data_IF_656622798759
#
_entry.id   IF_656622798759
#
_cell.length_a   1.000
_cell.length_b   1.000
_cell.length_c   1.000
_cell.angle_alpha   90.00
_cell.angle_beta   90.00
_cell.angle_gamma   90.00
#
_symmetry.space_group_name_H-M   'P 1'
#
loop_
_entity.id
_entity.type
_entity.pdbx_description
1 polymer ?
#
# COMPACT_ATOMS: atom_id res chain seq x y z
N UNK A 1 -8.11 16.07 14.80
CA UNK A 1 -7.86 16.36 13.07
C UNK A 1 -9.29 15.37 12.40
N UNK A 2 -9.49 15.69 11.28
CA UNK A 2 -10.66 15.05 10.05
C UNK A 2 -9.79 14.84 8.53
N UNK A 3 -10.03 13.55 8.83
CA UNK A 3 -9.21 12.87 7.43
C UNK A 3 -9.93 12.56 6.89
N UNK A 4 -9.56 12.35 5.33
CA UNK A 4 -10.66 11.85 4.41
C UNK A 4 -9.61 10.91 3.97
N UNK A 5 -10.08 9.26 3.91
CA UNK A 5 -9.31 7.69 3.39
C UNK A 5 -9.59 7.95 2.06
N UNK A 6 -8.71 7.76 1.56
CA UNK A 6 -9.28 7.47 -0.21
C UNK A 6 -8.31 5.89 -0.49
N UNK A 7 -9.06 5.20 -0.75
CA UNK A 7 -8.80 3.91 -0.68
C UNK A 7 -8.91 2.59 0.24
N UNK A 8 -10.04 3.13 1.31
CA UNK A 8 -10.34 2.56 2.25
C UNK A 8 -10.11 0.95 2.66
N UNK A 9 -10.49 0.23 1.22
CA UNK A 9 -9.88 -1.13 1.57
C UNK A 9 -8.67 -1.95 0.63
N UNK A 10 -7.79 -0.97 0.74
CA UNK A 10 -6.15 -0.78 0.79
C UNK A 10 -6.16 -1.44 1.89
N UNK A 11 -4.99 -2.73 2.08
CA UNK A 11 -4.82 -3.42 3.44
C UNK A 11 -3.72 -2.59 3.90
N UNK A 12 -3.39 -1.62 3.83
CA UNK A 12 -2.66 -0.64 4.74
C UNK A 12 -3.55 0.56 5.36
N UNK A 13 -4.47 0.65 4.34
CA UNK A 13 -5.67 1.60 5.29
C UNK A 13 -6.38 1.23 6.12
N UNK A 14 -6.52 0.03 5.75
CA UNK A 14 -7.51 -1.62 6.92
C UNK A 14 -6.68 -1.00 7.87
N UNK A 15 -5.18 -1.70 8.00
CA UNK A 15 -4.18 -1.47 8.85
C UNK A 15 -4.38 -0.10 9.74
N UNK A 16 -4.23 1.13 9.48
CA UNK A 16 -3.90 2.46 9.65
C UNK A 16 -5.34 2.60 10.41
N UNK A 17 -6.38 2.69 9.95
CA UNK A 17 -7.95 2.56 10.49
C UNK A 17 -8.08 1.76 11.92
N UNK A 18 -7.81 0.69 12.10
CA UNK A 18 -8.24 0.21 13.28
C UNK A 18 -7.14 0.47 14.10
N UNK A 19 -5.87 0.73 13.76
CA UNK A 19 -5.10 0.90 15.16
C UNK A 19 -4.94 2.63 15.15
N UNK A 20 -5.65 3.26 14.60
CA UNK A 20 -5.89 4.77 14.96
C UNK A 20 -7.26 5.59 15.36
N UNK A 21 -8.68 4.29 15.24
CA UNK A 21 -9.71 5.02 14.89
C UNK A 21 -10.08 5.45 16.00
N UNK A 22 -9.59 5.06 17.34
CA UNK A 22 -10.14 5.75 18.88
C UNK A 22 -9.36 7.02 18.67
N UNK A 23 -8.23 7.66 17.76
CA UNK A 23 -7.30 8.74 18.03
C UNK A 23 -7.66 9.85 17.11
N UNK A 24 -8.09 9.36 15.83
CA UNK A 24 -8.51 10.44 14.59
C UNK A 24 -9.81 9.86 14.20
N UNK A 25 -10.33 11.22 13.91
CA UNK A 25 -12.03 11.20 13.16
C UNK A 25 -11.99 10.78 11.27
N UNK A 26 -11.74 9.31 10.99
CA UNK A 26 -12.07 8.83 9.79
C UNK A 26 -13.15 9.19 9.11
N UNK A 27 -12.78 9.63 8.11
CA UNK A 27 -13.93 9.79 6.70
C UNK A 27 -14.07 9.01 5.71
N UNK A 28 -14.51 8.34 4.89
CA UNK A 28 -14.50 7.72 3.65
C UNK A 28 -15.37 8.50 2.20
N UNK A 29 -15.05 8.47 1.41
CA UNK A 29 -15.35 8.44 0.11
C UNK A 29 -15.37 7.32 -0.98
N UNK A 30 -16.80 6.96 -1.17
CA UNK A 30 -16.69 5.49 -1.46
C UNK A 30 -17.84 5.72 -2.79
N UNK A 31 -17.12 6.90 -4.01
CA UNK A 31 -16.97 7.06 -5.37
C UNK A 31 -15.73 6.44 -6.25
N UNK A 32 -15.77 5.41 -7.46
CA UNK A 32 -15.15 5.35 -7.64
C UNK A 32 -14.38 6.69 -9.04
N UNK A 33 -13.38 6.81 -9.46
CA UNK A 33 -12.96 7.85 -9.88
C UNK A 33 -12.65 6.88 -11.30
N UNK A 34 -14.23 7.50 -12.10
CA UNK A 34 -14.65 6.76 -13.49
C UNK A 34 -14.37 8.26 -14.52
N UNK A 35 -14.54 7.62 -15.64
CA UNK A 35 -14.38 8.63 -16.62
C UNK A 35 -15.08 9.63 -16.68
N UNK A 36 -16.38 9.33 -15.78
CA UNK A 36 -17.17 10.98 -15.51
C UNK A 36 -16.06 11.78 -14.00
N UNK A 37 -14.44 11.83 -14.33
CA UNK A 37 -14.20 12.73 -13.24
C UNK A 37 -14.44 14.13 -12.84
N UNK A 38 -14.66 14.10 -13.56
CA UNK A 38 -16.00 15.45 -13.13
C UNK A 38 -17.25 15.60 -12.08
N UNK A 39 -18.12 14.50 -12.20
CA UNK A 39 -18.82 14.69 -11.07
C UNK A 39 -18.14 13.98 -9.79
N UNK A 40 -17.16 12.62 -10.11
CA UNK A 40 -16.46 13.17 -8.75
C UNK A 40 -15.97 13.79 -8.34
N UNK A 41 -14.98 14.80 -8.94
CA UNK A 41 -14.69 16.18 -8.74
C UNK A 41 -15.56 16.58 -7.74
N UNK A 42 -16.74 17.18 -8.78
CA UNK A 42 -17.98 17.48 -7.79
C UNK A 42 -18.62 17.18 -6.48
N UNK A 43 -18.19 15.86 -6.61
CA UNK A 43 -18.89 15.01 -5.39
C UNK A 43 -17.73 15.22 -4.34
N UNK A 44 -16.74 14.98 -4.09
CA UNK A 44 -15.32 14.97 -3.68
C UNK A 44 -15.34 16.46 -2.58
N UNK A 45 -15.86 17.18 -3.73
CA UNK A 45 -15.60 18.93 -2.95
C UNK A 45 -16.98 19.28 -2.28
N UNK A 46 -17.90 18.50 -2.52
CA UNK A 46 -18.66 18.75 -1.52
C UNK A 46 -18.72 18.05 -0.27
N UNK A 47 -18.69 16.84 -0.29
CA UNK A 47 -17.86 16.17 0.47
C UNK A 47 -17.00 16.82 1.90
N UNK A 48 -15.80 16.76 1.16
CA UNK A 48 -14.80 17.20 1.92
C UNK A 48 -15.72 18.87 2.76
N UNK A 49 -15.73 19.69 2.28
CA UNK A 49 -16.50 21.18 2.75
C UNK A 49 -17.56 20.75 3.66
N UNK A 50 -18.24 20.07 3.80
CA UNK A 50 -19.56 19.62 4.55
C UNK A 50 -19.08 18.79 5.63
N UNK A 51 -17.85 17.91 5.43
CA UNK A 51 -17.67 17.14 6.63
C UNK A 51 -16.02 17.68 7.26
N UNK A 52 -15.89 19.24 6.53
CA UNK A 52 -14.69 20.10 6.95
C UNK A 52 -13.17 19.59 7.35
N UNK A 53 -12.99 18.59 6.20
CA UNK A 53 -12.02 17.61 6.05
C UNK A 53 -10.38 18.96 6.09
N UNK A 54 -9.44 18.33 6.79
CA UNK A 54 -8.48 18.97 6.97
C UNK A 54 -7.31 18.38 6.28
N UNK A 55 -7.17 16.88 6.13
CA UNK A 55 -6.06 15.89 5.64
C UNK A 55 -7.16 14.95 4.61
N UNK A 56 -6.00 15.10 3.84
CA UNK A 56 -6.44 13.58 2.49
C UNK A 56 -5.15 13.08 2.31
N UNK A 57 -5.41 11.51 2.99
CA UNK A 57 -4.52 10.17 2.42
C UNK A 57 -5.04 9.83 1.60
N UNK A 58 -4.63 9.27 0.67
CA UNK A 58 -4.84 8.21 -0.81
C UNK A 58 -3.74 7.18 -0.28
N UNK A 59 -4.67 6.07 -0.20
CA UNK A 59 -4.21 5.07 -0.32
C UNK A 59 -4.53 4.13 -1.54
N UNK A 60 -5.04 4.38 -2.82
CA UNK A 60 -5.06 3.50 -3.45
C UNK A 60 -4.22 3.62 -4.60
N UNK A 61 -3.80 3.19 -5.19
CA UNK A 61 -2.26 2.47 -5.85
C UNK A 61 -2.86 1.18 -6.65
N UNK A 62 -2.41 1.13 -7.94
CA UNK A 62 -2.90 0.21 -8.89
C UNK A 62 -0.94 -0.38 -9.27
N UNK A 63 -0.43 -1.77 -9.23
CA UNK A 63 0.45 -2.21 -9.45
C UNK A 63 0.54 -2.99 -10.44
N UNK A 64 -0.87 -3.42 -11.10
CA UNK A 64 -1.01 -4.58 -11.96
C UNK A 64 -0.66 -4.38 -13.38
N UNK A 65 0.79 -4.97 -13.68
CA UNK A 65 1.46 -4.38 -14.64
C UNK A 65 1.19 -6.22 -15.71
N UNK A 66 0.29 -6.50 -15.63
CA UNK A 66 -0.13 -8.21 -16.30
C UNK A 66 -0.69 -7.73 -17.30
N UNK A 67 -1.14 -6.78 -18.02
CA UNK A 67 -1.75 -7.02 -19.01
C UNK A 67 -2.07 -4.94 -19.41
N UNK A 68 -0.83 -4.94 -19.97
CA UNK A 68 -0.42 -3.58 -20.36
C UNK A 68 -0.51 -4.18 -21.58
N UNK A 69 -1.07 -3.03 -22.95
CA UNK A 69 -1.73 -1.82 -22.38
C UNK A 69 -2.84 -1.72 -22.22
N UNK A 70 -3.71 -2.87 -22.13
CA UNK A 70 -5.28 -2.88 -21.57
C UNK A 70 -5.11 -2.15 -20.00
N UNK A 71 -4.30 -2.37 -19.39
CA UNK A 71 -4.51 -2.18 -17.54
C UNK A 71 -3.73 -0.88 -17.48
N UNK A 72 -3.05 -0.08 -18.12
CA UNK A 72 -2.29 0.74 -18.13
C UNK A 72 -3.03 2.46 -17.63
N UNK A 73 -3.98 2.46 -18.52
CA UNK A 73 -5.32 3.43 -18.03
C UNK A 73 -5.37 3.65 -16.88
N UNK A 74 -5.83 2.21 -16.37
CA UNK A 74 -5.87 2.92 -15.04
C UNK A 74 -4.80 2.84 -14.19
N UNK A 75 -3.63 2.24 -13.84
CA UNK A 75 -2.48 2.77 -13.25
C UNK A 75 -2.35 3.99 -13.25
N UNK A 76 -2.14 4.53 -14.59
CA UNK A 76 -1.56 5.72 -14.62
C UNK A 76 -3.12 6.91 -14.36
N UNK A 77 -4.14 6.26 -14.15
CA UNK A 77 -5.32 7.19 -13.56
C UNK A 77 -5.17 7.16 -12.35
N UNK A 78 -4.79 5.94 -11.20
CA UNK A 78 -5.10 6.02 -10.15
C UNK A 78 -3.54 6.20 -9.30
N UNK A 79 -2.67 6.18 -9.90
CA UNK A 79 -1.45 6.06 -9.46
C UNK A 79 -0.87 7.93 -9.81
N UNK A 80 -1.23 8.65 -10.70
CA UNK A 80 -0.90 10.06 -11.23
C UNK A 80 -2.16 11.06 -11.09
N UNK A 81 -2.93 10.46 -12.66
CA UNK A 81 -4.10 11.42 -12.14
C UNK A 81 -5.03 12.14 -11.39
N UNK A 82 -5.65 11.04 -10.51
CA UNK A 82 -6.59 10.95 -8.90
C UNK A 82 -5.84 12.02 -8.37
N UNK A 83 -3.97 11.55 -7.98
CA UNK A 83 -3.48 12.46 -6.92
C UNK A 83 -3.44 13.71 -7.01
N UNK A 84 -3.17 13.91 -8.61
CA UNK A 84 -3.01 15.56 -9.26
C UNK A 84 -4.13 16.50 -9.30
N UNK A 85 -5.34 15.54 -9.77
CA UNK A 85 -6.52 16.40 -9.70
C UNK A 85 -7.06 16.18 -8.11
N UNK A 86 -6.58 16.21 -7.35
CA UNK A 86 -7.33 15.87 -5.75
C UNK A 86 -6.46 17.30 -5.26
N UNK A 87 -5.18 17.48 -5.75
CA UNK A 87 -4.10 18.26 -5.78
C UNK A 87 -4.51 20.22 -5.67
N UNK A 88 -5.05 19.81 -7.23
CA UNK A 88 -5.47 20.78 -8.23
C UNK A 88 -7.21 21.44 -7.83
N UNK A 89 -7.62 20.28 -7.51
CA UNK A 89 -9.34 20.43 -6.39
C UNK A 89 -8.87 21.47 -5.49
N UNK A 90 -8.13 21.75 -4.62
CA UNK A 90 -8.07 22.11 -3.03
C UNK A 90 -7.25 22.89 -3.02
N UNK A 91 -5.32 23.35 -4.04
CA UNK A 91 -4.90 24.37 -4.23
C UNK A 91 -5.30 25.42 -3.69
N UNK A 92 -6.92 25.94 -3.34
CA UNK A 92 -6.62 27.21 -2.38
C UNK A 92 -7.18 27.06 -1.28
N UNK A 93 -7.24 25.71 -0.41
CA UNK A 93 -8.02 25.65 0.41
C UNK A 93 -6.91 24.81 1.48
N UNK A 94 -6.65 25.05 2.64
CA UNK A 94 -6.00 24.86 3.57
C UNK A 94 -5.99 23.20 3.59
N UNK A 95 -5.65 22.38 3.03
CA UNK A 95 -5.95 20.90 3.32
C UNK A 95 -4.61 20.38 3.22
N UNK A 96 -4.30 19.57 3.93
CA UNK A 96 -2.54 18.51 3.72
C UNK A 96 -2.88 17.22 2.63
N UNK A 97 -2.10 16.59 2.27
CA UNK A 97 -2.18 15.45 1.39
C UNK A 97 -1.06 14.51 1.89
N UNK A 98 -1.34 13.53 1.78
CA UNK A 98 -0.42 12.62 2.08
C UNK A 98 -0.81 11.46 0.69
N UNK A 99 0.63 10.72 -0.10
CA UNK A 99 0.54 9.89 -0.65
C UNK A 99 1.51 8.85 -1.22
N UNK A 100 1.37 7.74 -1.67
CA UNK A 100 2.49 6.71 -1.68
C UNK A 100 3.36 6.50 -3.15
N UNK A 101 4.89 6.36 -2.50
CA UNK A 101 5.36 6.58 -3.85
C UNK A 101 5.83 5.02 -3.56
N UNK A 102 7.05 4.54 -4.51
CA UNK A 102 7.44 2.94 -4.81
C UNK A 102 9.35 3.48 -4.39
N UNK A 103 9.77 2.62 -4.23
CA UNK A 103 11.25 2.43 -4.26
C UNK A 103 11.55 2.11 -5.97
N UNK A 104 10.84 1.49 -6.75
CA UNK A 104 11.00 1.09 -8.01
C UNK A 104 10.85 2.27 -9.15
N UNK A 105 10.58 3.48 -8.48
CA UNK A 105 11.17 4.70 -9.22
C UNK A 105 12.93 4.94 -9.51
N UNK A 106 13.33 4.73 -8.66
CA UNK A 106 14.57 4.30 -8.78
C UNK A 106 15.51 4.03 -9.23
N UNK A 107 15.00 3.07 -10.39
CA UNK A 107 15.39 2.26 -11.44
C UNK A 107 14.78 2.36 -12.75
N UNK A 108 14.41 3.77 -12.76
CA UNK A 108 13.51 4.81 -13.95
C UNK A 108 14.79 4.58 -14.64
N UNK A 109 16.16 4.90 -14.17
CA UNK A 109 17.37 4.65 -15.40
C UNK A 109 17.68 3.57 -15.97
N UNK A 110 16.99 2.99 -15.91
CA UNK A 110 17.51 1.57 -17.01
C UNK A 110 16.14 1.10 -17.41
N UNK A 111 16.44 1.02 -18.75
CA UNK A 111 15.20 1.35 -19.96
C UNK A 111 14.20 -0.54 -19.63
N UNK A 112 14.84 -0.83 -19.44
CA UNK A 112 14.61 -2.44 -19.25
C UNK A 112 14.06 -3.01 -17.78
N UNK A 113 14.22 -1.79 -16.81
CA UNK A 113 13.04 -1.88 -15.92
C UNK A 113 11.93 -1.10 -15.67
N UNK A 114 11.88 -0.47 -16.66
CA UNK A 114 10.71 0.05 -16.57
C UNK A 114 9.37 -0.14 -16.77
N UNK A 115 8.30 0.23 -16.20
CA UNK A 115 6.89 -0.39 -15.62
C UNK A 115 6.08 0.96 -16.13
N UNK A 116 4.99 0.74 -16.57
CA UNK A 116 4.40 1.78 -16.27
C UNK A 116 4.15 2.31 -14.87
N UNK A 117 4.13 1.61 -14.15
CA UNK A 117 3.70 2.07 -12.79
C UNK A 117 4.62 2.45 -12.19
N UNK A 118 6.26 1.93 -12.37
CA UNK A 118 7.31 3.11 -11.69
C UNK A 118 7.42 4.28 -12.57
N UNK A 119 6.77 4.33 -13.78
CA UNK A 119 7.09 5.97 -14.72
C UNK A 119 5.41 6.31 -13.75
N UNK A 120 4.57 6.23 -13.49
CA UNK A 120 3.11 6.87 -12.91
C UNK A 120 3.61 6.86 -11.43
N UNK A 121 4.44 6.72 -10.86
CA UNK A 121 5.11 6.69 -9.73
C UNK A 121 5.81 8.14 -9.68
N UNK A 122 6.52 8.21 -10.70
CA UNK A 122 7.94 9.22 -11.16
C UNK A 122 7.08 10.33 -11.34
N UNK A 123 6.18 10.16 -12.48
CA UNK A 123 5.55 11.61 -12.71
C UNK A 123 4.89 12.22 -11.75
N UNK A 124 4.01 11.40 -10.54
CA UNK A 124 3.42 12.11 -9.50
C UNK A 124 4.02 12.67 -9.11
N UNK A 125 5.90 12.36 -8.52
CA UNK A 125 6.45 12.72 -7.97
C UNK A 125 7.30 14.23 -8.02
N UNK A 126 7.10 13.84 -9.42
CA UNK A 126 8.11 15.35 -10.39
C UNK A 126 7.27 16.59 -10.68
N UNK A 127 5.71 15.96 -10.69
CA UNK A 127 4.61 17.28 -11.52
C UNK A 127 4.48 17.76 -10.01
N UNK A 128 4.42 17.54 -8.85
CA UNK A 128 4.20 17.95 -7.33
C UNK A 128 4.86 18.31 -6.57
N UNK A 129 6.46 18.54 -7.23
CA UNK A 129 7.40 19.16 -6.99
C UNK A 129 7.32 20.72 -7.49
N UNK A 130 6.57 20.71 -9.13
CA UNK A 130 6.09 22.41 -9.58
C UNK A 130 5.15 22.51 -9.66
N UNK A 131 4.26 21.96 -8.87
CA UNK A 131 2.89 22.66 -8.67
C UNK A 131 2.95 23.29 -7.34
N UNK A 132 3.09 24.97 -7.54
CA UNK A 132 3.07 25.71 -6.42
C UNK A 132 1.43 25.83 -5.69
N UNK A 133 1.60 25.48 -4.56
CA UNK A 133 0.27 25.26 -3.75
C UNK A 133 0.82 25.08 -2.49
N UNK A 134 -0.59 26.61 -1.91
CA UNK A 134 -0.64 26.70 -0.25
C UNK A 134 -0.52 25.30 0.56
N UNK A 135 -0.76 24.14 0.35
CA UNK A 135 -1.01 23.16 1.20
C UNK A 135 0.55 22.32 1.54
N UNK A 136 0.19 21.59 2.31
CA UNK A 136 1.44 20.50 2.87
C UNK A 136 1.11 18.95 1.95
N UNK A 137 2.02 18.80 1.30
CA UNK A 137 2.08 17.92 0.48
C UNK A 137 3.43 16.81 1.48
N UNK A 138 2.62 15.60 1.74
CA UNK A 138 3.72 14.26 2.08
C UNK A 138 3.50 13.40 1.15
N UNK A 139 4.83 12.79 0.67
CA UNK A 139 5.21 11.66 -0.55
C UNK A 139 5.84 10.82 0.79
N UNK A 140 5.06 9.35 0.78
CA UNK A 140 6.13 8.41 1.58
C UNK A 140 6.23 7.35 0.54
N UNK A 141 8.02 7.49 0.04
CA UNK A 141 8.20 6.63 -0.36
C UNK A 141 8.73 4.92 0.24
N UNK A 142 7.76 3.85 -0.21
CA UNK A 142 7.99 2.84 0.54
C UNK A 142 8.68 1.42 -0.26
N UNK A 143 9.32 1.05 0.43
CA UNK A 143 10.28 -0.71 -0.27
C UNK A 143 8.63 -1.67 -0.14
N UNK A 144 8.84 -2.58 -0.44
CA UNK A 144 7.45 -3.55 -0.84
C UNK A 144 6.94 -4.14 0.44
N UNK A 145 5.67 -3.09 1.52
CA UNK A 145 4.91 -3.33 2.33
C UNK A 145 4.28 -5.09 2.35
N UNK A 146 4.18 -5.42 3.55
CA UNK A 146 3.53 -6.71 4.05
C UNK A 146 2.80 -6.88 5.07
N UNK A 147 2.26 -7.40 5.78
CA UNK A 147 1.47 -8.04 6.65
C UNK A 147 -0.46 -8.28 6.90
N UNK A 148 -0.80 -8.10 7.52
CA UNK A 148 -2.19 -8.47 7.95
C UNK A 148 -3.17 -7.49 6.89
N UNK A 149 -3.99 -8.30 6.31
CA UNK A 149 -4.98 -7.60 5.11
C UNK A 149 -4.87 -7.79 3.92
N UNK A 150 -3.50 -8.55 3.35
CA UNK A 150 -2.84 -8.13 2.41
C UNK A 150 -3.71 -9.73 1.41
N UNK A 151 -4.89 -9.14 0.69
CA UNK A 151 -5.43 -10.56 -0.10
C UNK A 151 -4.97 -10.34 -1.46
N UNK A 152 -3.80 -9.47 -1.96
CA UNK A 152 -3.05 -9.61 -3.33
C UNK A 152 -2.07 -11.06 -3.73
N UNK A 153 -2.93 -11.71 -4.03
CA UNK A 153 -1.80 -13.51 -3.54
C UNK A 153 -0.86 -13.46 -5.00
N UNK A 154 -0.94 -12.06 -5.79
CA UNK A 154 0.09 -12.17 -7.36
C UNK A 154 1.59 -11.37 -6.48
N UNK A 155 1.24 -10.67 -5.38
CA UNK A 155 2.19 -10.65 -4.35
C UNK A 155 3.17 -11.52 -3.91
N UNK A 156 4.53 -11.16 -3.38
CA UNK A 156 6.02 -12.12 -2.79
C UNK A 156 5.12 -13.16 -1.36
N UNK A 157 4.93 -11.98 -0.05
CA UNK A 157 4.36 -12.58 0.88
C UNK A 157 3.11 -13.36 0.82
N UNK A 158 1.97 -12.39 0.46
CA UNK A 158 0.75 -13.35 0.81
C UNK A 158 1.02 -14.90 -0.30
N UNK A 159 1.20 -14.62 -1.75
CA UNK A 159 2.13 -16.10 -1.78
C UNK A 159 2.43 -16.87 -1.16
N UNK A 160 3.53 -16.48 -0.78
CA UNK A 160 4.23 -17.67 0.60
C UNK A 160 3.42 -17.86 1.95
N UNK A 161 2.86 -17.07 2.29
CA UNK A 161 1.70 -17.24 3.47
C UNK A 161 0.47 -18.80 2.92
N UNK A 162 -0.13 -18.34 1.73
CA UNK A 162 -1.05 -19.37 0.86
C UNK A 162 0.28 -20.72 0.79
N UNK A 163 1.22 -21.25 0.05
CA UNK A 163 2.21 -21.41 -0.33
C UNK A 163 2.01 -22.91 2.06
N UNK A 164 2.30 -22.10 2.40
CA UNK A 164 2.54 -22.18 3.88
C UNK A 164 1.21 -23.43 4.65
N UNK A 165 0.20 -22.15 4.26
CA UNK A 165 -0.99 -22.55 4.77
C UNK A 165 -1.21 -23.90 4.10
N UNK A 166 -1.60 -24.19 3.20
CA UNK A 166 -1.94 -25.54 2.08
C UNK A 166 -1.27 -26.32 1.71
N UNK A 167 -0.07 -26.20 2.39
CA UNK A 167 1.39 -27.20 1.74
C UNK A 167 1.14 -27.26 0.27
N UNK A 168 0.91 -26.44 -0.42
CA UNK A 168 0.93 -26.28 -1.70
C UNK A 168 2.00 -26.56 -2.95
N UNK A 169 1.96 -27.49 -2.99
CA UNK A 169 3.61 -27.89 -3.97
C UNK A 169 3.17 -26.53 -5.55
N UNK A 170 1.65 -26.29 -5.60
CA UNK A 170 1.15 -25.56 -7.02
C UNK A 170 1.29 -24.16 -7.29
N UNK A 171 1.84 -23.46 -6.10
CA UNK A 171 2.08 -22.23 -5.69
C UNK A 171 3.46 -21.62 -5.74
N UNK A 172 3.61 -21.39 -7.33
CA UNK A 172 5.49 -20.91 -7.42
C UNK A 172 5.62 -19.57 -6.99
N UNK A 173 6.33 -19.78 -5.87
CA UNK A 173 7.14 -18.77 -5.19
C UNK A 173 8.48 -18.68 -5.53
N UNK A 174 9.01 -17.48 -6.44
CA UNK A 174 10.47 -17.18 -6.53
C UNK A 174 11.02 -17.00 -5.05
N UNK A 175 11.61 -18.05 -4.76
CA UNK A 175 12.48 -17.98 -3.57
C UNK A 175 13.68 -17.70 -3.18
N UNK A 176 14.74 -17.39 -4.60
CA UNK A 176 15.84 -17.55 -4.83
C UNK A 176 15.89 -16.17 -5.28
N UNK A 177 15.50 -15.09 -4.18
CA UNK A 177 16.09 -13.66 -4.43
C UNK A 177 15.99 -12.95 -3.40
N UNK A 178 16.67 -11.65 -3.35
CA UNK A 178 16.35 -10.38 -2.28
C UNK A 178 15.34 -9.95 -2.42
N UNK A 179 14.76 -9.75 -1.23
CA UNK A 179 13.66 -8.54 -0.91
C UNK A 179 13.56 -7.69 0.10
N UNK A 180 14.03 -5.84 -0.18
CA UNK A 180 13.31 -5.28 0.81
C UNK A 180 11.90 -5.14 1.31
N UNK A 181 12.09 -5.80 2.80
CA UNK A 181 10.43 -5.66 3.16
C UNK A 181 10.33 -4.87 4.13
N UNK A 182 9.07 -4.12 4.25
CA UNK A 182 8.57 -3.03 5.13
C UNK A 182 6.92 -4.41 6.27
N UNK A 183 7.21 -4.45 7.22
CA UNK A 183 6.46 -5.03 8.26
C UNK A 183 4.90 -3.44 8.06
N UNK A 184 4.10 -3.91 7.94
CA UNK A 184 2.78 -2.78 7.51
C UNK A 184 2.59 -2.38 9.31
N UNK A 185 2.97 -2.42 9.90
CA UNK A 185 2.78 -2.10 12.09
C UNK A 185 3.78 -0.64 11.81
N UNK A 186 4.77 -1.38 11.65
CA UNK A 186 6.06 -0.34 11.22
C UNK A 186 5.95 1.15 10.26
N UNK A 187 5.39 1.18 9.70
CA UNK A 187 4.86 1.96 8.53
C UNK A 187 3.86 2.98 9.05
N UNK A 188 2.65 2.23 9.57
CA UNK A 188 1.78 2.73 10.06
C UNK A 188 1.92 3.90 11.27
N UNK A 189 3.33 3.82 12.11
CA UNK A 189 3.80 4.78 12.94
C UNK A 189 4.57 5.93 12.21
N UNK A 190 5.11 5.94 10.84
CA UNK A 190 5.42 6.67 10.25
C UNK A 190 4.76 7.80 9.47
N UNK A 191 2.97 6.56 8.97
CA UNK A 191 2.23 7.41 8.41
C UNK A 191 1.56 8.66 9.45
N UNK A 192 1.54 7.73 10.52
CA UNK A 192 1.13 8.75 11.83
C UNK A 192 1.86 9.91 12.24
N UNK A 193 3.10 9.79 12.06
CA UNK A 193 4.34 10.97 12.72
C UNK A 193 4.06 12.04 11.25
N UNK A 194 3.64 11.54 9.73
CA UNK A 194 3.96 12.39 8.70
C UNK A 194 2.56 13.53 9.03
N UNK A 195 1.53 13.02 9.24
CA UNK A 195 0.15 13.45 9.00
C UNK A 195 0.40 14.43 10.35
N UNK A 196 0.86 14.26 11.02
CA UNK A 196 1.36 15.73 12.41
C UNK A 196 2.04 16.76 11.54
N UNK A 197 3.17 16.54 10.56
CA UNK A 197 4.38 17.11 10.08
C UNK A 197 3.81 18.40 9.33
N UNK A 198 3.88 19.50 9.40
CA UNK A 198 3.40 20.94 9.12
C UNK A 198 4.66 21.85 7.85
N UNK A 199 5.39 20.67 7.21
CA UNK A 199 6.15 20.96 6.18
C UNK A 199 5.39 20.85 4.67
N UNK A 200 5.32 22.32 3.77
CA UNK A 200 4.91 22.57 2.89
C UNK A 200 5.14 21.52 1.79
N UNK A 201 6.32 20.53 1.54
CA UNK A 201 6.80 19.51 0.47
C UNK A 201 7.68 18.74 1.41
N UNK A 202 7.41 17.28 1.32
CA UNK A 202 8.65 16.60 1.84
C UNK A 202 7.94 15.08 1.48
N UNK A 203 9.53 14.39 1.21
CA UNK A 203 9.36 13.17 0.81
C UNK A 203 10.09 12.31 1.80
N UNK A 204 9.74 11.54 2.55
CA UNK A 204 10.02 10.53 3.10
C UNK A 204 10.33 9.25 2.61
N UNK A 205 11.73 8.57 2.84
CA UNK A 205 11.84 7.23 2.18
C UNK A 205 11.35 6.54 3.34
N UNK A 206 11.03 5.32 3.51
CA UNK A 206 10.87 4.42 4.66
C UNK A 206 11.32 3.44 3.76
N UNK A 207 12.60 2.55 3.93
CA UNK A 207 13.49 1.75 3.71
C UNK A 207 13.40 0.90 4.85
N UNK A 208 12.85 -1.06 3.65
CA UNK A 208 12.65 -1.64 4.11
C UNK A 208 13.90 -2.92 4.74
N UNK A 209 13.76 -3.56 5.29
CA UNK A 209 15.16 -4.76 5.84
C UNK A 209 15.21 -5.88 4.57
N UNK A 210 16.55 -6.32 4.32
CA UNK A 210 16.50 -6.74 3.06
C UNK A 210 16.40 -8.18 3.70
N UNK A 211 15.78 -9.53 3.05
CA UNK A 211 15.60 -10.84 3.15
C UNK A 211 15.81 -11.10 2.03
N UNK A 212 16.63 -12.77 2.39
CA UNK A 212 16.98 -13.80 1.74
C UNK A 212 15.58 -14.86 1.96
N UNK A 213 14.14 -14.84 0.52
CA UNK A 213 13.15 -15.38 1.01
C UNK A 213 13.33 -16.71 1.04
N UNK A 214 14.51 -17.71 0.39
CA UNK A 214 14.78 -18.99 0.77
C UNK A 214 14.81 -18.69 2.41
N UNK A 215 15.99 -17.90 2.71
CA UNK A 215 16.21 -18.94 4.16
C UNK A 215 14.80 -18.18 5.52
N UNK A 216 14.02 -16.93 4.81
CA UNK A 216 12.98 -16.61 5.40
C UNK A 216 11.68 -18.31 5.67
N UNK A 217 11.64 -18.13 4.16
CA UNK A 217 10.67 -19.86 4.06
C UNK A 217 11.05 -20.86 4.71
N UNK A 218 12.04 -21.24 4.78
CA UNK A 218 12.91 -22.68 5.88
C UNK A 218 12.80 -21.63 7.39
N UNK A 219 13.18 -20.94 7.73
CA UNK A 219 12.91 -20.52 9.19
C UNK A 219 11.48 -20.41 9.77
N UNK A 220 10.67 -20.28 8.72
CA UNK A 220 8.77 -19.93 8.85
C UNK A 220 8.72 -21.59 9.26
N UNK A 221 9.05 -22.18 8.30
CA UNK A 221 8.39 -23.66 8.25
C UNK A 221 9.01 -24.24 9.60
N UNK A 222 9.90 -24.09 9.84
CA UNK A 222 10.64 -25.01 10.80
C UNK A 222 10.21 -24.68 12.54
N UNK A 223 10.04 -23.23 12.17
CA UNK A 223 9.13 -22.48 13.43
C UNK A 223 7.46 -22.70 13.92
N UNK A 224 6.97 -22.88 12.23
CA UNK A 224 5.76 -23.82 11.97
C UNK A 224 5.68 -25.21 12.93
N UNK A 225 6.33 -25.94 12.51
CA UNK A 225 6.61 -27.41 12.36
C UNK A 225 7.08 -27.88 13.91
N UNK A 226 7.69 -26.93 14.57
CA UNK A 226 8.44 -27.30 16.11
C UNK A 226 6.97 -26.74 17.11
N UNK A 227 5.89 -27.27 17.60
CA UNK A 227 4.96 -26.75 18.87
C UNK A 227 5.27 -26.08 19.64
N UNK A 228 6.55 -26.04 20.40
CA UNK A 228 6.96 -25.63 21.80
C UNK A 228 7.99 -24.39 21.75
N UNK A 229 8.21 -23.77 20.48
CA UNK A 229 9.08 -22.65 20.37
C UNK A 229 8.36 -21.46 20.39
N UNK A 230 8.32 -20.65 22.08
CA UNK A 230 7.80 -19.69 22.01
C UNK A 230 8.78 -18.44 21.21
N UNK A 231 7.72 -17.80 20.25
CA UNK A 231 8.66 -17.01 19.00
C UNK A 231 8.63 -15.53 19.96
N UNK A 232 9.88 -14.76 20.40
CA UNK A 232 10.03 -13.42 20.98
C UNK A 232 9.86 -12.24 19.59
N UNK A 233 9.60 -11.13 20.43
CA UNK A 233 9.35 -10.49 19.34
C UNK A 233 10.72 -9.53 18.65
N UNK A 234 11.95 -9.76 19.19
CA UNK A 234 12.87 -9.82 19.12
C UNK A 234 13.21 -10.59 17.82
N UNK A 235 13.03 -11.81 17.27
CA UNK A 235 12.74 -12.96 16.41
C UNK A 235 12.58 -12.20 15.17
N UNK A 236 13.77 -12.03 14.16
CA UNK A 236 13.01 -11.58 12.41
C UNK A 236 11.76 -12.12 11.84
N UNK A 237 11.46 -13.15 12.01
CA UNK A 237 10.70 -13.68 11.69
C UNK A 237 8.96 -13.51 12.12
N UNK A 238 9.26 -13.10 13.73
CA UNK A 238 8.05 -12.71 14.48
C UNK A 238 6.76 -11.77 13.44
N UNK A 239 7.24 -10.91 12.67
CA UNK A 239 6.40 -10.33 11.89
C UNK A 239 5.58 -10.86 10.79
N UNK A 240 6.49 -12.21 10.29
CA UNK A 240 5.85 -12.99 9.20
C UNK A 240 4.97 -13.71 9.81
N UNK A 241 4.91 -14.80 11.09
CA UNK A 241 4.64 -15.16 11.81
C UNK A 241 3.04 -14.49 12.22
N UNK A 242 2.90 -13.79 12.64
CA UNK A 242 1.86 -13.19 13.33
C UNK A 242 1.34 -12.73 11.76
N UNK A 243 1.73 -12.15 10.73
CA UNK A 243 0.98 -12.28 9.23
C UNK A 243 0.21 -13.43 9.07
N UNK A 244 1.30 -14.98 9.42
CA UNK A 244 0.43 -16.00 8.54
C UNK A 244 -0.46 -16.36 9.75
N UNK A 245 -0.38 -15.97 11.15
CA UNK A 245 -1.80 -16.49 12.11
C UNK A 245 -2.61 -15.61 11.36
N UNK A 246 -2.37 -14.48 11.26
CA UNK A 246 -3.80 -14.07 10.65
C UNK A 246 -4.39 -14.28 9.36
N UNK A 247 -3.35 -14.85 8.82
CA UNK A 247 -4.44 -15.57 7.32
C UNK A 247 -5.07 -17.11 7.63
N UNK A 248 -4.57 -17.53 8.67
CA UNK A 248 -4.81 -18.75 9.13
C UNK A 248 -5.99 -18.63 9.65
N UNK A 249 -6.53 -17.19 10.94
CA UNK A 249 -7.49 -16.97 11.14
C UNK A 249 -8.50 -16.13 10.53
N UNK A 250 -8.38 -16.11 8.97
CA UNK A 250 -8.65 -15.47 8.53
C UNK A 250 -9.17 -16.57 6.98
N UNK A 251 -9.22 -17.65 6.84
CA UNK A 251 -9.15 -18.48 5.71
C UNK A 251 -10.53 -18.18 5.35
N UNK A 252 -11.42 -18.09 5.81
CA UNK A 252 -12.67 -17.57 4.79
C UNK A 252 -12.70 -16.64 3.84
N UNK A 253 -12.04 -15.90 4.34
CA UNK A 253 -11.79 -14.56 3.01
C UNK A 253 -11.20 -14.99 2.30
N UNK A 254 -10.17 -15.85 2.74
CA UNK A 254 -9.08 -16.17 0.88
C UNK A 254 -10.01 -17.26 0.26
N UNK A 255 -11.25 -18.31 0.93
CA UNK A 255 -11.77 -19.20 0.62
C UNK A 255 -13.09 -18.46 -0.51
N UNK A 256 -13.56 -16.91 0.25
CA UNK A 256 -14.47 -16.20 -0.86
C UNK A 256 -13.88 -15.50 -1.88
N UNK A 257 -12.51 -15.45 -1.99
CA UNK A 257 -12.06 -14.91 -3.53
C UNK A 257 -11.50 -15.93 -4.17
N UNK A 258 -12.54 -16.92 -4.42
CA UNK A 258 -12.12 -18.22 -5.32
C UNK A 258 -10.62 -18.75 -5.98
N UNK A 259 -9.84 -18.63 -5.03
CA UNK A 259 -8.96 -18.86 -5.19
C UNK A 259 -8.16 -20.77 -4.53
N UNK A 260 -9.13 -20.75 -5.84
CA UNK A 260 -8.46 -23.16 -6.06
C UNK A 260 -7.07 -22.66 -6.82
N UNK A 261 -6.27 -23.52 -6.03
CA UNK A 261 -4.71 -24.04 -6.33
C UNK A 261 -4.96 -24.60 -7.81
N UNK A 262 -4.45 -23.97 -8.59
CA UNK A 262 -4.16 -24.62 -10.17
C UNK A 262 -3.90 -26.29 -9.82
N UNK A 263 -5.08 -26.97 -10.27
CA UNK A 263 -4.79 -28.01 -10.48
C UNK A 263 -3.78 -28.32 -11.61
N UNK A 264 -2.82 -28.59 -11.61
CA UNK A 264 -1.52 -28.42 -12.99
C UNK A 264 -0.49 -29.35 -12.02
#
# INVERSE_FOLDING_TARGET
MRILIIGKKSFIAQNFIKKYSNRIKFFYFNLYFSDNYKEFLKKISLYVNKKKINHIINFIGNNDNSLFPIKGKNILRDNFILPIALVNLFKQKKINFTFFLSTEIDKIENPNENSIYSLSKFFLQDSLRFILIKNNISLIKIDNVYGPYDLNFNRLIPSLMLKLLFNNKGIKVKLAQQKKLIYVKDLLSVIFKTIKNKKSFNIIHIKGKNFNILKLWKSINKILNNKHKRITQNNDCYNFIETFEWYKDNLWMIKKKNIQPSKD
#
